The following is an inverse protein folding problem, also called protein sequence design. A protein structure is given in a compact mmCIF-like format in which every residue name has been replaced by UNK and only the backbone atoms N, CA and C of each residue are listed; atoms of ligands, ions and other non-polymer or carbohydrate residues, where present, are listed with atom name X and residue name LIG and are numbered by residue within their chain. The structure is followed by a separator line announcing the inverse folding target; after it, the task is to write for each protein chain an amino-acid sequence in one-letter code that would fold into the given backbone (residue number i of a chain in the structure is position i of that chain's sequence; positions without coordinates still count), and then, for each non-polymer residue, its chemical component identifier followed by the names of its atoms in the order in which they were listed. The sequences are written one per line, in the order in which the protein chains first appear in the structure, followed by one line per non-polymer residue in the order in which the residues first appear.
data_IF_484404665376
#
_entry.id   IF_484404665376
#
_cell.length_a   1.000
_cell.length_b   1.000
_cell.length_c   1.000
_cell.angle_alpha   90.00
_cell.angle_beta   90.00
_cell.angle_gamma   90.00
#
_symmetry.space_group_name_H-M   'P 1'
#
loop_
_entity.id
_entity.type
_entity.pdbx_description
1 polymer ?
#
# COMPACT_ATOMS: atom_id res chain seq x y z
N UNK A 1 -54.12 -29.16 17.32
CA UNK A 1 -52.80 -27.94 18.22
C UNK A 1 -52.09 -28.18 18.40
N UNK A 2 -51.21 -29.65 18.28
CA UNK A 2 -49.75 -29.89 18.35
C UNK A 2 -49.13 -29.51 17.11
N UNK A 3 -49.23 -29.21 16.11
CA UNK A 3 -49.24 -29.16 15.11
C UNK A 3 -48.83 -27.51 14.73
N UNK A 4 -49.93 -26.79 15.33
CA UNK A 4 -49.57 -25.43 15.13
C UNK A 4 -47.98 -24.79 16.15
N UNK A 5 -48.07 -25.70 17.27
CA UNK A 5 -46.79 -25.04 18.20
C UNK A 5 -45.58 -25.77 17.23
N UNK A 6 -45.27 -26.41 17.02
CA UNK A 6 -44.01 -26.67 15.84
C UNK A 6 -43.81 -25.90 15.11
N UNK A 7 -44.82 -25.33 14.54
CA UNK A 7 -44.30 -24.14 13.32
C UNK A 7 -44.06 -23.13 13.86
N UNK A 8 -44.32 -22.62 15.01
CA UNK A 8 -43.49 -21.42 15.67
C UNK A 8 -42.91 -21.49 15.99
N UNK A 9 -42.18 -22.59 16.51
CA UNK A 9 -40.81 -22.89 17.17
C UNK A 9 -39.51 -22.45 15.95
N UNK A 10 -39.69 -23.10 14.60
CA UNK A 10 -39.08 -23.09 13.85
C UNK A 10 -38.82 -21.81 13.13
N UNK A 11 -39.64 -21.13 13.12
CA UNK A 11 -39.68 -19.49 12.73
C UNK A 11 -39.07 -18.77 13.79
N UNK A 12 -39.16 -19.21 15.23
CA UNK A 12 -38.73 -18.44 15.91
C UNK A 12 -36.80 -18.14 15.86
N UNK A 13 -36.38 -19.85 15.49
CA UNK A 13 -34.93 -19.80 15.95
C UNK A 13 -34.50 -19.38 14.41
N UNK A 14 -35.36 -19.26 13.01
CA UNK A 14 -34.98 -18.44 11.78
C UNK A 14 -34.87 -17.05 12.19
N UNK A 15 -35.55 -16.89 12.79
CA UNK A 15 -35.55 -15.23 12.85
C UNK A 15 -33.97 -14.90 13.80
N UNK A 16 -33.92 -15.15 14.53
CA UNK A 16 -32.86 -15.17 15.61
C UNK A 16 -31.24 -15.90 14.88
N UNK A 17 -31.15 -16.46 13.88
CA UNK A 17 -30.05 -16.88 13.38
C UNK A 17 -29.59 -15.93 11.77
N UNK A 18 -30.86 -14.96 11.35
CA UNK A 18 -30.73 -14.18 10.81
C UNK A 18 -30.68 -13.01 11.46
N UNK A 19 -30.34 -12.57 12.52
CA UNK A 19 -30.84 -11.41 13.46
C UNK A 19 -28.90 -10.88 13.56
N UNK A 20 -28.50 -12.26 13.76
CA UNK A 20 -27.15 -12.68 14.43
C UNK A 20 -25.90 -12.49 13.36
N UNK A 21 -26.51 -13.04 12.47
CA UNK A 21 -25.55 -12.38 10.80
C UNK A 21 -25.48 -11.34 10.56
N UNK A 22 -26.78 -10.74 10.48
CA UNK A 22 -26.98 -9.25 10.15
C UNK A 22 -26.43 -8.46 10.97
N UNK A 23 -26.14 -8.51 12.40
CA UNK A 23 -25.32 -7.80 13.32
C UNK A 23 -23.82 -7.98 13.61
N UNK A 24 -23.69 -9.23 13.13
CA UNK A 24 -21.98 -9.20 13.13
C UNK A 24 -21.44 -8.85 11.60
N UNK A 25 -22.06 -8.36 9.94
CA UNK A 25 -22.16 -8.28 9.18
C UNK A 25 -22.45 -6.10 9.60
N UNK A 26 -22.75 -5.61 10.18
CA UNK A 26 -22.32 -4.49 10.76
C UNK A 26 -21.42 -4.19 11.44
N UNK A 27 -20.94 -4.68 12.29
CA UNK A 27 -20.14 -4.11 13.24
C UNK A 27 -18.61 -4.67 12.59
N UNK A 28 -18.45 -5.01 11.47
CA UNK A 28 -17.14 -5.30 10.81
C UNK A 28 -16.50 -4.01 10.36
N UNK A 29 -18.03 -3.14 9.22
CA UNK A 29 -17.62 -2.19 8.82
C UNK A 29 -16.45 -0.89 8.55
N UNK A 30 -16.42 -1.11 9.65
CA UNK A 30 -15.63 -0.16 10.11
C UNK A 30 -14.45 -0.69 10.65
N UNK A 31 -13.86 -1.73 10.39
CA UNK A 31 -12.83 -2.40 11.14
C UNK A 31 -11.93 -2.10 10.61
N UNK A 32 -10.61 -2.52 11.24
CA UNK A 32 -9.17 -1.43 10.98
C UNK A 32 -7.93 -2.60 11.84
N UNK A 33 -7.45 -3.60 11.11
CA UNK A 33 -6.23 -4.40 11.51
C UNK A 33 -5.07 -3.31 11.51
N UNK A 34 -4.17 -3.35 12.42
CA UNK A 34 -2.68 -3.00 12.34
C UNK A 34 -1.54 -4.00 12.71
N UNK A 35 -2.16 -5.24 13.08
CA UNK A 35 -1.29 -6.32 13.54
C UNK A 35 -2.13 -7.34 13.09
N UNK A 36 -0.86 -8.54 12.58
CA UNK A 36 -0.82 -9.24 11.13
C UNK A 36 -1.36 -10.46 12.05
N UNK A 37 -1.15 -10.77 13.26
CA UNK A 37 -1.82 -11.70 14.18
C UNK A 37 -2.83 -11.81 14.87
N UNK A 38 -3.48 -10.53 14.75
CA UNK A 38 -4.75 -10.14 15.15
C UNK A 38 -5.69 -10.34 14.05
N UNK A 39 -5.20 -9.41 12.55
CA UNK A 39 -6.21 -10.08 11.45
C UNK A 39 -6.36 -11.34 10.88
N UNK A 40 -5.20 -12.14 11.42
CA UNK A 40 -5.00 -13.73 10.76
C UNK A 40 -6.42 -14.50 11.38
N UNK A 41 -6.82 -14.12 12.86
CA UNK A 41 -7.57 -14.41 13.92
C UNK A 41 -8.87 -14.31 13.68
N UNK A 42 -8.70 -12.81 13.46
CA UNK A 42 -10.54 -12.19 13.45
C UNK A 42 -11.01 -12.12 11.83
N UNK A 43 -10.43 -12.43 11.24
CA UNK A 43 -10.70 -12.38 9.85
C UNK A 43 -10.30 -13.09 8.94
N UNK A 44 -10.93 -14.17 8.35
CA UNK A 44 -10.90 -15.39 7.64
C UNK A 44 -9.94 -14.97 6.34
N UNK A 45 -10.75 -13.64 5.87
CA UNK A 45 -10.22 -13.11 4.37
C UNK A 45 -8.96 -12.49 4.24
N UNK A 46 -8.47 -12.18 5.06
CA UNK A 46 -7.01 -11.94 5.71
C UNK A 46 -6.08 -12.71 5.05
N UNK A 47 -6.27 -14.48 5.50
CA UNK A 47 -5.40 -15.11 5.04
C UNK A 47 -5.30 -15.54 3.43
N UNK A 48 -6.17 -15.40 2.87
CA UNK A 48 -6.99 -15.65 1.65
C UNK A 48 -6.25 -14.46 0.69
N UNK A 49 -6.13 -13.21 1.24
CA UNK A 49 -5.59 -12.24 0.47
C UNK A 49 -3.90 -12.13 -0.07
N UNK A 50 -3.32 -12.32 -1.09
CA UNK A 50 -2.06 -12.27 -0.83
C UNK A 50 -1.78 -12.16 -2.65
N UNK A 51 -0.51 -12.87 -3.05
CA UNK A 51 -0.21 -13.40 -4.38
C UNK A 51 0.45 -14.57 -4.70
N UNK A 52 -0.34 -15.34 -5.66
CA UNK A 52 -0.26 -16.61 -5.93
C UNK A 52 0.35 -16.47 -7.76
N UNK A 53 1.55 -17.83 -7.54
CA UNK A 53 2.33 -17.81 -8.42
C UNK A 53 1.93 -19.60 -9.51
N UNK A 54 2.54 -19.56 -10.60
CA UNK A 54 2.54 -20.38 -11.58
C UNK A 54 2.58 -20.45 -12.51
N UNK A 55 3.08 -21.52 -13.42
CA UNK A 55 3.24 -21.46 -14.45
C UNK A 55 2.46 -22.41 -15.76
N UNK A 56 1.90 -22.09 -16.44
CA UNK A 56 1.81 -23.28 -17.66
C UNK A 56 2.60 -23.83 -18.61
N UNK A 57 2.38 -24.23 -19.80
CA UNK A 57 3.10 -24.57 -20.68
C UNK A 57 3.10 -23.49 -21.86
N UNK A 58 2.81 -22.67 -21.36
CA UNK A 58 2.52 -21.00 -22.74
C UNK A 58 3.17 -20.06 -22.17
N UNK A 59 2.75 -19.92 -20.54
CA UNK A 59 3.35 -18.82 -20.00
C UNK A 59 3.44 -18.79 -18.82
N UNK A 60 3.88 -17.74 -17.42
CA UNK A 60 3.67 -17.57 -16.02
C UNK A 60 2.11 -16.65 -15.96
N UNK A 61 1.97 -17.23 -14.90
CA UNK A 61 0.51 -16.63 -14.50
C UNK A 61 0.81 -16.06 -13.13
N UNK A 62 0.30 -14.98 -12.74
CA UNK A 62 0.42 -14.21 -11.09
C UNK A 62 -0.76 -14.02 -10.97
N UNK A 63 -1.59 -13.89 -9.86
CA UNK A 63 -2.60 -13.45 -9.54
C UNK A 63 -2.34 -12.92 -8.39
N UNK A 64 -3.06 -11.74 -8.18
CA UNK A 64 -3.12 -10.81 -6.67
C UNK A 64 -4.73 -10.95 -6.23
N UNK A 65 -4.92 -11.82 -5.24
CA UNK A 65 -6.19 -11.90 -4.37
C UNK A 65 -6.18 -10.75 -3.55
N UNK A 66 -7.36 -9.27 -3.53
CA UNK A 66 -7.86 -8.58 -3.18
C UNK A 66 -9.04 -8.75 -1.94
N UNK A 67 -8.34 -9.05 -0.59
CA UNK A 67 -10.11 -9.19 0.49
C UNK A 67 -10.60 -7.34 0.01
N UNK A 68 -12.14 -7.79 -0.10
CA UNK A 68 -13.19 -6.92 -0.01
C UNK A 68 -13.94 -6.60 1.47
N UNK A 69 -13.85 -8.04 2.01
CA UNK A 69 -14.71 -8.01 3.50
C UNK A 69 -15.81 -8.98 3.03
N UNK A 70 -16.40 -9.28 4.04
CA UNK A 70 -17.74 -10.35 3.74
C UNK A 70 -17.33 -11.45 2.88
N UNK A 71 -16.19 -11.88 2.70
CA UNK A 71 -16.14 -13.13 1.83
C UNK A 71 -15.70 -12.61 0.63
N UNK A 72 -15.78 -11.57 -0.13
CA UNK A 72 -16.18 -10.85 -1.23
C UNK A 72 -14.37 -11.00 -1.67
N UNK A 73 -13.87 -10.72 -3.01
CA UNK A 73 -12.53 -10.83 -3.62
C UNK A 73 -12.49 -10.07 -4.70
N UNK A 74 -11.45 -9.14 -5.17
CA UNK A 74 -10.81 -9.19 -6.48
C UNK A 74 -9.92 -9.87 -6.81
N UNK A 75 -9.81 -10.85 -7.80
CA UNK A 75 -8.56 -11.30 -7.94
C UNK A 75 -8.01 -10.86 -9.49
N UNK A 76 -6.88 -10.41 -9.45
CA UNK A 76 -6.27 -9.36 -10.80
C UNK A 76 -5.29 -11.12 -11.65
N UNK A 77 -5.45 -11.15 -12.60
CA UNK A 77 -4.68 -12.23 -13.33
C UNK A 77 -3.90 -11.54 -13.84
N UNK A 78 -2.56 -11.63 -13.75
CA UNK A 78 -1.42 -11.33 -14.70
C UNK A 78 -0.79 -12.15 -15.78
N UNK A 79 -0.37 -12.21 -16.89
CA UNK A 79 -0.12 -13.48 -17.56
C UNK A 79 1.23 -12.52 -18.34
N UNK A 80 2.16 -13.48 -18.56
CA UNK A 80 3.80 -13.55 -19.05
C UNK A 80 4.13 -11.92 -18.05
N UNK A 81 3.80 -11.92 -16.85
CA UNK A 81 4.43 -10.94 -15.60
C UNK A 81 4.96 -11.74 -14.60
N UNK A 82 6.07 -11.67 -14.40
CA UNK A 82 6.74 -11.63 -13.01
C UNK A 82 6.91 -10.40 -12.36
N UNK A 83 6.42 -10.36 -10.91
CA UNK A 83 6.83 -9.06 -10.27
C UNK A 83 7.94 -8.03 -10.92
N UNK A 84 9.00 -9.35 -10.95
CA UNK A 84 10.52 -8.74 -10.99
C UNK A 84 11.10 -8.03 -12.37
N UNK A 85 10.38 -8.56 -13.49
CA UNK A 85 10.47 -8.05 -14.60
C UNK A 85 10.17 -6.70 -15.49
N UNK A 86 10.60 -5.75 -15.06
CA UNK A 86 10.04 -4.14 -15.06
C UNK A 86 9.52 -3.49 -16.47
N UNK A 87 10.52 -4.62 -17.14
CA UNK A 87 10.75 -4.12 -18.52
C UNK A 87 9.69 -4.52 -19.86
N UNK A 88 8.41 -5.00 -19.30
CA UNK A 88 7.22 -5.22 -20.48
C UNK A 88 6.42 -4.66 -19.83
N UNK A 89 6.04 -3.08 -21.00
CA UNK A 89 4.55 -2.99 -20.61
C UNK A 89 2.75 -3.68 -20.82
N UNK A 90 2.66 -3.63 -19.79
CA UNK A 90 1.44 -4.33 -19.65
C UNK A 90 0.92 -4.85 -20.87
N UNK A 91 0.47 -5.94 -20.34
CA UNK A 91 -0.23 -6.87 -21.25
C UNK A 91 -1.82 -6.71 -20.22
N UNK A 92 -2.96 -6.76 -20.93
CA UNK A 92 -4.34 -6.61 -20.35
C UNK A 92 -4.23 -7.06 -18.71
N UNK A 93 -4.99 -6.93 -17.77
CA UNK A 93 -5.04 -7.63 -16.59
C UNK A 93 -6.69 -7.93 -16.40
N UNK A 94 -6.61 -9.40 -15.93
CA UNK A 94 -8.26 -9.33 -16.20
C UNK A 94 -8.62 -9.78 -14.52
N UNK A 95 -9.59 -9.22 -14.68
CA UNK A 95 -10.74 -9.46 -13.04
C UNK A 95 -11.31 -10.20 -12.90
N UNK A 96 -11.13 -10.86 -11.79
CA UNK A 96 -12.01 -11.95 -11.73
C UNK A 96 -12.83 -11.52 -10.47
N UNK A 97 -14.17 -11.77 -10.08
CA UNK A 97 -14.82 -11.44 -8.51
C UNK A 97 -15.28 -12.87 -8.05
N UNK A 98 -13.96 -13.09 -6.61
CA UNK A 98 -14.69 -14.24 -5.98
C UNK A 98 -15.20 -13.87 -4.45
N UNK A 99 -16.15 -15.29 -4.51
CA UNK A 99 -17.11 -15.29 -3.02
C UNK A 99 -16.44 -16.44 -2.36
N UNK A 100 -16.31 -16.35 -1.32
CA UNK A 100 -15.91 -17.38 -0.42
C UNK A 100 -17.16 -18.26 0.58
N UNK A 101 -17.37 -19.36 0.37
CA UNK A 101 -18.30 -20.33 0.58
C UNK A 101 -17.61 -21.36 1.36
N UNK A 102 -17.88 -20.95 3.06
CA UNK A 102 -16.77 -22.09 3.71
C UNK A 102 -15.59 -21.82 3.46
N UNK A 103 -14.59 -22.86 3.23
CA UNK A 103 -12.89 -22.46 3.02
C UNK A 103 -12.89 -22.70 1.43
N UNK A 104 -13.55 -22.26 0.99
CA UNK A 104 -13.19 -22.10 -0.60
C UNK A 104 -13.24 -21.06 -1.21
N UNK A 105 -12.88 -19.93 -2.39
CA UNK A 105 -13.25 -18.93 -2.68
C UNK A 105 -13.75 -19.46 -4.08
N UNK A 106 -14.67 -19.26 -4.85
CA UNK A 106 -15.02 -19.46 -6.32
C UNK A 106 -15.25 -18.24 -7.15
N UNK A 107 -14.13 -17.98 -8.04
CA UNK A 107 -14.12 -16.84 -9.33
C UNK A 107 -14.81 -16.99 -10.06
N UNK A 108 -15.09 -15.99 -10.55
CA UNK A 108 -15.99 -15.79 -11.81
C UNK A 108 -15.79 -14.99 -12.85
N UNK A 109 -15.78 -14.99 -13.92
CA UNK A 109 -15.62 -13.94 -14.96
C UNK A 109 -16.28 -12.92 -14.98
N UNK A 110 -16.45 -11.96 -16.38
CA UNK A 110 -17.71 -10.92 -16.88
C UNK A 110 -18.36 -11.68 -17.07
N UNK A 111 -18.91 -12.98 -17.24
CA UNK A 111 -19.81 -13.82 -18.20
C UNK A 111 -20.40 -14.65 -17.11
N UNK A 112 -19.97 -14.30 -15.33
CA UNK A 112 -20.41 -15.14 -14.79
C UNK A 112 -19.73 -16.61 -14.68
N UNK A 113 -19.24 -17.04 -15.67
CA UNK A 113 -18.61 -18.27 -15.38
C UNK A 113 -17.32 -18.66 -14.24
N UNK A 114 -17.65 -19.79 -13.23
CA UNK A 114 -16.61 -20.12 -12.68
C UNK A 114 -15.53 -20.72 -13.15
N UNK A 115 -14.45 -20.39 -13.22
CA UNK A 115 -13.24 -20.02 -13.98
C UNK A 115 -12.34 -20.36 -12.76
N UNK A 116 -12.25 -19.94 -12.07
CA UNK A 116 -11.16 -20.38 -10.61
C UNK A 116 -11.74 -20.55 -9.14
N UNK A 117 -10.53 -21.36 -8.46
CA UNK A 117 -10.88 -21.14 -7.40
C UNK A 117 -9.80 -21.28 -6.43
N UNK A 118 -9.89 -21.10 -4.93
CA UNK A 118 -8.99 -20.25 -3.89
C UNK A 118 -9.13 -21.64 -2.48
N UNK A 119 -8.48 -22.44 -2.27
CA UNK A 119 -8.56 -23.44 -1.15
C UNK A 119 -7.10 -23.70 -0.40
N UNK A 120 -6.86 -23.85 0.51
CA UNK A 120 -5.89 -24.20 1.34
C UNK A 120 -4.35 -23.54 0.62
N UNK A 121 -5.00 -22.23 0.54
CA UNK A 121 -3.39 -21.41 -0.39
C UNK A 121 -2.80 -21.66 -1.19
N UNK A 122 -3.82 -22.21 -1.98
CA UNK A 122 -3.60 -22.62 -3.65
C UNK A 122 -4.56 -22.50 -4.81
N UNK A 123 -4.43 -21.25 -5.36
CA UNK A 123 -5.27 -20.46 -6.00
C UNK A 123 -5.17 -21.57 -7.77
N UNK A 124 -6.05 -22.57 -8.02
CA UNK A 124 -6.56 -23.10 -8.89
C UNK A 124 -7.69 -22.51 -10.40
N UNK A 125 -6.55 -22.23 -11.65
CA UNK A 125 -7.30 -21.44 -12.69
C UNK A 125 -6.79 -22.37 -13.97
N UNK A 126 -8.12 -23.41 -14.46
CA UNK A 126 -8.07 -24.00 -15.58
C UNK A 126 -6.91 -25.58 -15.45
N UNK A 127 -7.54 -25.99 -14.28
CA UNK A 127 -6.57 -26.84 -13.89
C UNK A 127 -4.57 -26.69 -13.86
N UNK A 128 -4.53 -25.33 -13.60
CA UNK A 128 -3.19 -24.52 -13.16
C UNK A 128 -3.55 -24.32 -12.01
N UNK A 129 -2.68 -24.91 -11.05
CA UNK A 129 -2.11 -24.64 -9.61
C UNK A 129 -1.38 -23.44 -9.25
N UNK A 130 -1.37 -22.59 -8.81
CA UNK A 130 -0.66 -21.21 -8.49
C UNK A 130 -0.74 -21.34 -6.58
N UNK A 131 0.53 -22.10 -5.83
CA UNK A 131 0.75 -21.71 -4.61
C UNK A 131 1.08 -20.39 -4.51
N UNK A 132 0.70 -19.73 -3.01
CA UNK A 132 0.54 -18.59 -2.69
C UNK A 132 2.21 -18.05 -2.16
N UNK A 133 2.40 -16.98 -2.42
CA UNK A 133 3.89 -16.49 -2.50
C UNK A 133 4.21 -15.33 -1.51
N UNK A 134 4.96 -15.41 -0.81
CA UNK A 134 5.25 -13.80 -0.38
C UNK A 134 6.21 -12.88 -1.06
N UNK A 135 6.41 -11.72 -1.00
CA UNK A 135 7.30 -11.01 -1.67
C UNK A 135 7.87 -10.44 -0.72
N UNK A 136 8.72 -9.91 -0.23
CA UNK A 136 9.58 -8.77 0.67
C UNK A 136 10.46 -7.89 0.13
N UNK A 137 10.75 -6.62 0.37
CA UNK A 137 11.66 -5.37 -0.42
C UNK A 137 13.00 -6.12 -0.07
N UNK A 138 13.88 -6.00 -0.92
CA UNK A 138 15.68 -6.51 -0.67
C UNK A 138 15.96 -5.25 -0.04
N UNK A 139 15.32 -4.06 0.28
CA UNK A 139 16.07 -2.98 1.28
C UNK A 139 15.09 -2.50 2.55
N UNK A 140 14.47 -3.94 2.74
CA UNK A 140 13.73 -4.45 4.00
C UNK A 140 14.45 -4.40 5.11
N UNK A 141 15.06 -3.62 6.01
CA UNK A 141 15.81 -3.79 7.15
C UNK A 141 17.47 -3.37 6.85
N UNK A 142 17.34 -2.41 5.90
CA UNK A 142 18.83 -1.97 5.47
C UNK A 142 19.05 -0.57 6.30
N UNK A 143 20.50 -1.33 7.19
CA UNK A 143 20.88 -0.59 7.79
C UNK A 143 21.64 0.73 7.37
N UNK A 144 21.46 2.51 8.26
CA UNK A 144 21.84 3.37 7.23
C UNK A 144 23.52 3.60 7.47
N UNK A 145 23.61 3.84 6.47
CA UNK A 145 25.26 4.48 6.11
C UNK A 145 25.65 4.97 6.96
N UNK A 146 27.42 5.29 7.05
CA UNK A 146 27.54 5.83 8.29
C UNK A 146 27.64 7.49 8.13
N UNK A 147 27.46 8.01 6.83
CA UNK A 147 27.22 9.30 6.66
C UNK A 147 25.55 9.42 7.19
N UNK A 148 24.90 8.66 7.15
CA UNK A 148 23.57 9.04 7.20
C UNK A 148 22.87 9.69 8.65
N UNK A 149 22.42 10.07 8.62
CA UNK A 149 21.17 11.27 9.41
C UNK A 149 20.41 9.87 9.98
N UNK A 150 20.43 8.98 11.21
CA UNK A 150 18.73 8.83 11.27
C UNK A 150 17.92 9.33 11.84
N UNK A 151 16.89 9.59 11.39
CA UNK A 151 15.64 10.20 11.52
C UNK A 151 14.57 9.56 12.24
N UNK A 152 14.60 7.94 12.43
CA UNK A 152 14.14 7.06 13.48
C UNK A 152 14.61 5.69 13.33
N UNK A 153 14.84 5.01 14.50
CA UNK A 153 15.31 3.81 15.02
C UNK A 153 14.65 3.23 15.72
N UNK A 154 13.34 3.79 15.76
CA UNK A 154 12.00 3.16 16.89
C UNK A 154 12.82 3.37 18.57
N UNK A 155 13.35 4.30 18.56
CA UNK A 155 13.72 4.25 20.04
C UNK A 155 12.92 5.66 20.38
N UNK A 156 12.92 6.82 19.17
CA UNK A 156 12.19 8.70 19.84
C UNK A 156 11.84 8.75 18.38
N UNK A 157 10.80 9.60 18.49
CA UNK A 157 10.63 10.85 17.83
C UNK A 157 10.54 11.78 17.67
N UNK A 158 12.31 12.10 18.23
CA UNK A 158 12.49 13.44 18.62
C UNK A 158 13.15 14.08 17.64
N UNK A 159 13.71 13.70 16.06
CA UNK A 159 13.60 13.98 15.27
C UNK A 159 12.32 14.82 14.38
N UNK A 160 11.50 14.51 14.92
CA UNK A 160 10.01 15.07 14.13
C UNK A 160 9.42 15.98 15.13
N UNK A 161 8.92 16.98 14.56
CA UNK A 161 7.66 17.96 15.23
C UNK A 161 6.49 16.69 15.06
N UNK A 162 5.53 17.08 15.76
CA UNK A 162 4.48 16.29 15.93
C UNK A 162 4.63 14.52 15.68
N UNK A 163 5.63 14.44 16.21
CA UNK A 163 5.99 12.61 15.75
C UNK A 163 5.84 12.03 17.39
N UNK A 164 5.19 10.60 17.21
CA UNK A 164 4.66 9.80 18.39
C UNK A 164 5.27 8.79 17.61
N UNK A 165 6.24 7.99 19.09
CA UNK A 165 6.66 6.53 18.95
C UNK A 165 5.51 5.89 19.44
N UNK A 166 5.21 4.53 19.19
CA UNK A 166 4.78 3.44 19.66
C UNK A 166 4.95 2.43 19.50
N UNK A 167 5.40 1.35 20.43
CA UNK A 167 5.36 0.05 20.01
C UNK A 167 6.85 0.10 19.03
N UNK A 168 7.81 1.29 19.11
CA UNK A 168 9.01 0.89 18.08
C UNK A 168 8.88 1.37 16.52
N UNK A 169 7.44 1.86 16.37
CA UNK A 169 7.21 2.58 15.51
C UNK A 169 6.43 4.14 15.58
N UNK A 170 7.09 4.82 14.46
CA UNK A 170 6.64 6.46 14.05
C UNK A 170 4.99 6.54 13.67
N UNK A 171 4.24 6.64 14.13
CA UNK A 171 2.65 7.21 13.75
C UNK A 171 2.81 8.05 12.81
N UNK A 172 1.79 7.79 11.67
CA UNK A 172 1.54 9.09 10.77
C UNK A 172 0.49 10.00 11.23
N UNK A 173 0.79 10.95 11.86
CA UNK A 173 0.39 11.84 12.98
C UNK A 173 0.36 13.31 12.08
N UNK A 174 1.22 13.93 11.71
CA UNK A 174 1.31 14.54 10.18
C UNK A 174 2.22 15.11 10.91
N UNK A 175 3.36 14.41 10.89
CA UNK A 175 5.03 14.67 11.54
C UNK A 175 5.79 15.55 10.36
N UNK A 176 6.59 16.40 10.68
CA UNK A 176 7.81 17.00 10.00
C UNK A 176 8.96 16.78 10.63
N UNK A 177 9.85 16.77 9.90
CA UNK A 177 11.35 16.33 10.52
C UNK A 177 11.84 18.01 10.81
N UNK A 178 12.53 17.81 11.99
CA UNK A 178 12.74 19.21 12.70
C UNK A 178 13.91 19.81 11.12
N UNK A 179 15.13 18.71 10.67
CA UNK A 179 15.77 19.37 10.32
C UNK A 179 14.90 19.47 8.25
N UNK A 180 16.05 20.77 7.67
CA UNK A 180 15.51 20.53 6.41
C UNK A 180 16.89 19.91 5.74
N UNK A 181 16.44 19.62 4.39
CA UNK A 181 17.55 18.58 3.28
C UNK A 181 17.45 19.67 1.96
N UNK A 182 18.52 19.66 1.64
CA UNK A 182 18.29 19.75 0.07
C UNK A 182 18.64 18.82 -0.94
N UNK A 183 19.33 18.44 -1.64
CA UNK A 183 19.92 17.04 -2.10
C UNK A 183 20.38 16.09 -1.15
N UNK A 184 19.50 14.88 -1.30
CA UNK A 184 19.31 13.93 -0.16
C UNK A 184 18.89 12.11 -0.99
N UNK A 185 19.56 11.23 -0.22
CA UNK A 185 19.03 9.94 -0.47
C UNK A 185 18.20 9.56 0.68
N UNK A 186 17.19 9.11 0.68
CA UNK A 186 16.21 8.70 1.87
C UNK A 186 15.96 7.14 1.71
N UNK A 187 16.17 6.75 2.95
CA UNK A 187 15.34 5.07 3.23
C UNK A 187 14.16 4.93 4.17
N UNK A 188 13.01 4.85 3.98
CA UNK A 188 11.67 4.30 5.11
C UNK A 188 11.69 3.34 5.01
N UNK A 189 10.83 2.86 5.79
CA UNK A 189 9.95 1.29 5.83
C UNK A 189 8.46 2.05 6.38
N UNK A 190 7.27 1.31 5.31
CA UNK A 190 6.42 1.78 6.20
C UNK A 190 5.20 0.67 5.97
N UNK A 191 4.23 0.28 6.55
CA UNK A 191 3.19 -0.58 6.69
C UNK A 191 1.33 0.06 7.19
N UNK A 192 1.06 -0.18 5.51
CA UNK A 192 -0.57 0.33 5.54
C UNK A 192 -1.11 -0.76 6.61
N UNK A 193 -2.43 -0.27 7.10
CA UNK A 193 -3.23 -1.10 7.73
C UNK A 193 -3.83 -1.83 7.20
N UNK A 194 -4.70 -3.04 7.40
CA UNK A 194 -5.72 -3.96 6.39
C UNK A 194 -7.09 -3.13 6.91
N UNK A 195 -8.13 -2.81 5.64
CA UNK A 195 -8.82 -2.62 5.65
C UNK A 195 -9.76 -3.24 5.02
N UNK A 196 -10.50 -4.06 4.42
CA UNK A 196 -11.02 -4.68 3.74
C UNK A 196 -12.15 -3.89 3.16
N UNK A 197 -13.00 -3.44 4.40
CA UNK A 197 -14.01 -2.48 3.27
C UNK A 197 -13.76 -1.27 3.39
N UNK A 198 -12.74 -0.24 3.25
CA UNK A 198 -12.28 0.69 2.34
C UNK A 198 -11.85 0.60 0.80
N UNK A 199 -12.02 1.72 0.52
CA UNK A 199 -12.04 2.12 -0.99
C UNK A 199 -10.86 3.39 -1.02
N UNK A 200 -10.43 2.88 -2.51
CA UNK A 200 -9.77 4.21 -3.14
C UNK A 200 -8.89 5.48 -1.90
N UNK A 201 -8.86 6.47 -1.95
CA UNK A 201 -7.72 7.19 -0.68
C UNK A 201 -8.35 7.15 0.79
N UNK A 202 -9.63 6.42 0.72
CA UNK A 202 -9.78 6.10 2.09
C UNK A 202 -8.72 4.71 2.89
N UNK A 203 -8.47 4.20 1.93
CA UNK A 203 -7.68 2.36 2.42
C UNK A 203 -6.44 2.69 2.78
N UNK A 204 -5.90 2.86 4.05
CA UNK A 204 -4.75 2.57 4.11
C UNK A 204 -3.46 3.88 4.05
N UNK A 205 -4.32 5.14 3.76
CA UNK A 205 -3.77 6.06 3.08
C UNK A 205 -2.83 7.35 4.20
N UNK A 206 -1.63 7.79 3.33
CA UNK A 206 -0.80 8.06 4.31
C UNK A 206 0.21 9.26 2.71
N UNK A 207 0.73 9.73 2.81
CA UNK A 207 2.28 10.20 1.91
C UNK A 207 3.36 10.34 2.50
N UNK A 208 4.38 11.03 1.81
CA UNK A 208 5.82 11.32 2.19
C UNK A 208 6.37 12.34 1.20
N UNK A 209 6.28 13.28 2.01
CA UNK A 209 6.46 14.66 1.05
C UNK A 209 8.10 15.09 1.30
N UNK A 210 8.45 15.12 -0.06
CA UNK A 210 9.67 15.86 0.07
C UNK A 210 9.86 16.84 0.00
N UNK A 211 10.68 17.89 0.88
CA UNK A 211 11.18 19.18 0.71
C UNK A 211 9.50 19.84 1.22
N UNK A 212 8.39 19.50 2.06
CA UNK A 212 7.19 19.58 2.34
C UNK A 212 6.35 19.74 1.89
N UNK A 213 7.05 19.40 0.21
CA UNK A 213 6.11 20.10 -0.80
C UNK A 213 5.14 18.67 -2.04
N UNK A 214 6.17 17.95 -2.40
CA UNK A 214 5.91 16.64 -3.77
C UNK A 214 5.67 15.86 -2.85
N UNK A 215 4.62 14.88 -2.84
CA UNK A 215 4.11 13.06 -2.25
C UNK A 215 4.96 12.11 -3.05
N UNK A 216 5.10 11.57 -2.79
CA UNK A 216 5.03 10.14 -3.09
C UNK A 216 4.10 9.16 -2.03
N UNK A 217 2.89 9.01 -2.82
CA UNK A 217 1.88 8.33 -2.46
C UNK A 217 2.43 7.08 -1.62
N UNK A 218 1.30 6.97 -0.45
CA UNK A 218 1.73 5.77 0.71
C UNK A 218 -0.15 5.53 0.85
N UNK A 219 -0.48 4.38 -0.07
CA UNK A 219 -1.76 3.85 0.09
C UNK A 219 -1.98 2.34 -0.18
N UNK A 220 -3.13 1.30 0.56
CA UNK A 220 -2.97 -0.06 0.19
C UNK A 220 -3.78 -0.32 -1.08
N UNK A 221 -2.93 -0.33 -2.19
CA UNK A 221 -2.47 -0.02 -3.72
C UNK A 221 -2.57 -1.15 -4.32
N UNK A 222 -2.26 -2.38 -3.58
CA UNK A 222 -2.35 -3.77 -3.43
C UNK A 222 -3.47 -4.17 -4.57
N UNK A 223 -2.94 -4.83 -5.65
CA UNK A 223 -3.94 -5.29 -6.31
C UNK A 223 -4.20 -4.13 -7.95
N UNK A 224 -4.18 -2.74 -7.44
CA UNK A 224 -4.47 -1.94 -8.31
C UNK A 224 -3.79 -1.52 -9.64
N UNK A 225 -4.47 -1.04 -10.79
CA UNK A 225 -3.32 -0.44 -11.30
C UNK A 225 -2.57 0.53 -11.11
N UNK A 226 -1.47 1.33 -11.09
CA UNK A 226 -0.53 2.22 -11.33
C UNK A 226 -1.37 3.60 -11.35
N UNK A 227 -1.26 4.44 -10.60
CA UNK A 227 -2.01 5.38 -10.95
C UNK A 227 -1.14 6.58 -10.02
N UNK A 228 -1.40 8.20 -10.47
CA UNK A 228 -0.55 8.96 -9.97
C UNK A 228 -0.69 9.21 -8.44
N UNK A 229 -1.90 8.72 -8.24
CA UNK A 229 -2.71 8.86 -6.81
C UNK A 229 -2.54 7.33 -6.06
N UNK A 230 -2.11 6.42 -6.38
CA UNK A 230 -1.92 4.86 -6.13
C UNK A 230 -0.60 4.96 -4.98
N UNK A 231 -0.12 4.19 -4.90
CA UNK A 231 1.34 3.42 -3.51
C UNK A 231 2.25 4.03 -4.94
N UNK A 232 3.00 4.81 -4.63
CA UNK A 232 4.21 5.27 -5.41
C UNK A 232 4.03 6.45 -6.19
N UNK A 233 2.98 6.51 -6.61
CA UNK A 233 2.74 8.18 -7.89
C UNK A 233 3.38 8.71 -6.62
N UNK A 234 3.56 9.81 -8.04
CA UNK A 234 4.14 11.81 -7.53
C UNK A 234 2.75 12.19 -7.83
N UNK A 235 2.25 12.28 -6.87
CA UNK A 235 0.54 13.05 -6.37
C UNK A 235 0.62 14.15 -7.36
N UNK A 236 -0.67 13.82 -8.26
CA UNK A 236 -0.96 14.74 -9.45
C UNK A 236 0.21 15.09 -10.16
N UNK A 237 0.92 14.44 -10.14
CA UNK A 237 2.21 14.35 -11.25
C UNK A 237 2.89 13.38 -11.96
N UNK A 238 2.57 12.53 -11.68
CA UNK A 238 3.37 11.23 -12.56
C UNK A 238 2.64 9.88 -11.68
N UNK A 239 2.35 8.77 -12.69
CA UNK A 239 1.95 7.61 -12.26
C UNK A 239 3.26 6.88 -12.07
N UNK A 240 3.77 5.45 -11.01
CA UNK A 240 4.57 4.76 -10.87
C UNK A 240 4.37 3.71 -12.18
N UNK A 241 5.82 3.38 -12.83
CA UNK A 241 6.00 2.64 -13.89
C UNK A 241 5.35 1.60 -14.15
N UNK A 242 5.10 0.80 -12.65
CA UNK A 242 4.81 -0.08 -12.17
C UNK A 242 4.25 -0.11 -10.66
N UNK A 243 2.82 -0.74 -10.48
CA UNK A 243 2.93 -0.82 -9.02
C UNK A 243 2.88 -1.93 -8.25
N UNK A 244 4.01 -1.97 -7.46
CA UNK A 244 4.81 -2.56 -6.69
C UNK A 244 4.18 -2.93 -4.88
N UNK A 245 3.39 -2.36 -4.91
CA UNK A 245 2.79 -2.49 -3.18
C UNK A 245 2.49 -3.51 -3.38
N UNK A 246 3.41 -4.01 -1.53
CA UNK A 246 2.53 -5.73 -0.85
C UNK A 246 1.26 -5.77 -0.39
N UNK A 247 0.85 -6.79 -0.01
CA UNK A 247 -0.81 -6.69 0.72
C UNK A 247 -0.56 -5.71 1.97
N UNK A 248 -1.54 -5.29 2.37
CA UNK A 248 -1.23 -4.66 3.77
C UNK A 248 -0.80 -5.28 4.84
N UNK A 249 -0.86 -4.47 6.05
CA UNK A 249 0.00 -5.15 7.14
C UNK A 249 1.82 -5.94 6.64
N UNK A 250 2.51 -5.96 5.25
CA UNK A 250 3.23 -6.14 4.96
C UNK A 250 4.60 -5.17 5.16
N UNK A 251 5.16 -4.81 5.59
CA UNK A 251 6.53 -4.05 5.83
C UNK A 251 7.05 -3.62 4.25
N UNK A 252 7.18 -2.48 3.98
CA UNK A 252 7.30 -1.93 2.40
C UNK A 252 8.39 -0.79 2.64
N UNK A 253 9.12 -0.73 1.57
CA UNK A 253 10.24 0.32 1.40
C UNK A 253 10.24 1.45 0.57
N UNK A 254 10.13 2.67 0.56
CA UNK A 254 11.05 3.93 -0.07
C UNK A 254 12.24 4.07 -0.20
N UNK A 255 12.98 3.33 -1.09
CA UNK A 255 14.21 4.39 -1.24
C UNK A 255 14.41 5.61 -2.57
N UNK A 256 15.01 6.71 -1.99
CA UNK A 256 14.42 7.81 -3.24
C UNK A 256 15.45 8.35 -2.88
N UNK A 257 16.10 9.05 -4.33
CA UNK A 257 17.27 10.06 -4.49
C UNK A 257 16.37 11.17 -5.37
N UNK A 258 16.54 12.57 -3.98
CA UNK A 258 16.04 13.97 -4.49
C UNK A 258 17.18 14.93 -4.19
N UNK A 259 17.08 15.46 -6.08
CA UNK A 259 17.57 16.22 -6.18
C UNK A 259 16.53 17.93 -5.80
N UNK A 260 17.05 18.63 -5.27
CA UNK A 260 16.35 20.01 -4.85
C UNK A 260 16.65 20.90 -5.66
N UNK A 261 15.87 21.83 -6.04
CA UNK A 261 15.47 23.26 -7.04
C UNK A 261 16.96 24.16 -7.03
N UNK A 262 17.15 24.44 -8.01
CA UNK A 262 18.57 25.35 -8.33
C UNK A 262 17.80 26.86 -8.31
N UNK A 263 18.79 27.65 -8.01
CA UNK A 263 18.45 29.00 -7.68
C UNK A 263 19.93 29.49 -8.04
N UNK A 264 19.52 30.87 -8.65
CA UNK A 264 20.52 31.51 -9.38
C UNK A 264 21.08 32.80 -8.23
N UNK A 265 21.79 33.79 -8.15
CA UNK A 265 21.92 34.95 -7.56
C UNK A 265 20.97 35.87 -7.26
N UNK A 266 19.97 35.79 -7.86
CA UNK A 266 19.38 37.14 -7.82
C UNK A 266 17.76 36.40 -7.15
N UNK A 267 18.51 34.95 -6.83
CA UNK A 267 16.93 34.25 -6.31
C UNK A 267 15.88 33.63 -7.25
N UNK A 268 16.09 33.83 -8.74
CA UNK A 268 15.48 33.26 -9.38
C UNK A 268 15.45 31.50 -9.41
N UNK A 269 14.82 30.87 -9.45
CA UNK A 269 14.57 29.06 -9.88
C UNK A 269 15.32 29.07 -11.44
N UNK A 270 16.26 28.11 -11.73
CA UNK A 270 16.94 28.01 -12.61
C UNK A 270 16.74 26.40 -12.75
N UNK A 271 16.74 25.28 -12.01
CA UNK A 271 15.82 24.21 -12.06
C UNK A 271 14.99 23.51 -11.21
N UNK A 272 13.89 23.27 -11.93
CA UNK A 272 13.24 22.39 -10.86
C UNK A 272 13.67 21.38 -10.05
N UNK A 273 13.13 20.41 -8.91
CA UNK A 273 13.84 19.88 -8.43
C UNK A 273 13.77 18.26 -9.42
N UNK A 274 14.34 17.29 -9.02
CA UNK A 274 14.57 15.63 -9.44
C UNK A 274 13.92 14.62 -8.56
N UNK A 275 13.30 13.40 -8.70
CA UNK A 275 13.38 12.35 -8.08
C UNK A 275 13.29 11.19 -8.84
N UNK A 276 13.89 10.33 -8.19
CA UNK A 276 14.31 8.98 -7.92
C UNK A 276 13.34 8.04 -7.25
N UNK A 277 12.34 7.08 -7.28
CA UNK A 277 12.08 6.15 -6.52
C UNK A 277 12.18 5.20 -6.99
N UNK A 278 12.45 4.37 -5.97
CA UNK A 278 12.04 2.56 -6.08
C UNK A 278 10.81 2.59 -4.76
N UNK A 279 10.13 1.71 -5.07
CA UNK A 279 9.51 1.09 -3.95
C UNK A 279 9.62 -0.37 -4.28
N UNK A 280 10.07 -1.00 -2.81
CA UNK A 280 9.97 -2.31 -2.76
C UNK A 280 11.42 -3.26 -3.16
N UNK A 281 12.61 -1.79 -3.75
CA UNK A 281 13.54 -2.10 -4.71
C UNK A 281 13.71 -2.05 -6.06
N UNK A 282 12.41 -1.98 -6.33
CA UNK A 282 11.72 -1.81 -7.88
C UNK A 282 11.96 -0.02 -8.15
N UNK A 283 12.44 -0.12 -9.25
CA UNK A 283 12.70 1.44 -9.95
C UNK A 283 11.06 2.02 -10.20
N UNK A 284 10.39 2.65 -10.05
CA UNK A 284 8.69 2.90 -10.39
C UNK A 284 9.04 4.75 -10.63
N UNK A 285 10.13 5.17 -10.34
CA UNK A 285 10.38 6.52 -11.22
C UNK A 285 12.03 6.89 -11.33
N UNK A 286 12.28 7.41 -12.31
CA UNK A 286 13.82 7.65 -13.06
C UNK A 286 14.03 9.08 -13.16
N UNK A 287 14.67 10.08 -12.78
CA UNK A 287 15.11 11.38 -12.51
C UNK A 287 13.81 12.16 -13.10
N UNK A 288 12.72 11.61 -12.18
CA UNK A 288 11.30 12.58 -12.33
C UNK A 288 11.45 14.12 -12.23
N UNK A 289 11.39 14.88 -13.00
CA UNK A 289 11.38 16.17 -12.77
C UNK A 289 10.03 16.84 -12.41
N UNK A 290 10.14 17.70 -10.76
CA UNK A 290 8.54 18.06 -10.37
C UNK A 290 8.16 19.41 -10.74
N UNK A 291 7.44 19.39 -11.73
CA UNK A 291 7.37 20.83 -12.66
C UNK A 291 6.18 21.49 -11.95
N UNK A 292 6.13 21.82 -10.54
CA UNK A 292 5.23 22.48 -9.89
C UNK A 292 5.67 22.32 -8.78
N UNK A 293 5.33 23.56 -7.56
CA UNK A 293 5.55 24.26 -6.28
C UNK A 293 5.58 23.62 -5.43
N UNK A 294 4.35 22.40 -5.79
CA UNK A 294 4.02 21.41 -4.28
C UNK A 294 2.63 20.61 -5.23
N UNK A 295 2.15 19.49 -4.25
CA UNK A 295 1.21 19.25 -5.00
C UNK A 295 0.13 19.26 -4.10
N UNK A 296 -0.90 18.30 -4.11
CA UNK A 296 -2.08 18.72 -3.25
C UNK A 296 -2.07 18.41 -1.18
N UNK A 297 -2.54 18.73 -1.06
CA UNK A 297 -2.26 18.61 0.67
C UNK A 297 -0.96 18.72 1.44
N UNK A 298 -0.21 19.38 0.43
CA UNK A 298 1.45 19.70 0.92
C UNK A 298 1.29 20.39 2.40
N UNK A 299 2.06 20.28 3.10
CA UNK A 299 2.53 21.48 4.44
C UNK A 299 2.77 23.11 3.99
N UNK A 300 3.68 22.87 3.04
CA UNK A 300 4.32 23.78 2.06
C UNK A 300 4.12 24.46 0.90
N UNK A 301 2.46 25.03 1.04
CA UNK A 301 1.38 25.00 -0.48
C UNK A 301 2.11 26.62 -0.87
N UNK A 302 3.55 27.91 -0.58
CA UNK A 302 3.78 28.22 -0.93
C UNK A 302 4.54 28.60 -2.00
N UNK A 303 4.70 29.71 -3.60
CA UNK A 303 6.00 29.39 -4.28
C UNK A 303 7.17 29.19 -3.57
N UNK A 304 8.44 28.11 -3.99
CA UNK A 304 8.94 27.42 -3.83
C UNK A 304 10.02 28.73 -4.25
N UNK A 305 10.80 28.98 -2.59
CA UNK A 305 11.78 30.45 -2.73
C UNK A 305 13.26 29.48 -2.44
N UNK A 306 13.38 28.86 -1.84
CA UNK A 306 14.56 28.22 -1.48
C UNK A 306 14.77 26.71 -1.55
N UNK A 307 15.99 26.04 -1.69
CA UNK A 307 16.08 24.28 -2.21
C UNK A 307 15.71 23.72 -0.87
N UNK A 308 15.75 24.06 0.37
CA UNK A 308 15.60 23.15 1.37
C UNK A 308 14.24 23.32 2.13
N UNK A 309 13.64 21.60 2.31
CA UNK A 309 12.90 21.58 3.00
C UNK A 309 12.81 20.41 3.67
N UNK A 310 11.93 20.28 4.79
CA UNK A 310 11.18 19.04 5.61
C UNK A 310 11.28 17.85 4.71
N UNK A 311 11.20 16.61 5.72
CA UNK A 311 10.51 15.15 4.94
C UNK A 311 8.90 15.69 5.76
N UNK A 312 7.96 15.12 5.27
CA UNK A 312 6.96 15.25 6.07
C UNK A 312 5.89 13.97 5.93
N UNK A 313 5.48 13.61 7.08
CA UNK A 313 4.39 11.89 6.69
C UNK A 313 3.28 12.76 7.10
N UNK A 314 2.19 12.17 6.05
CA UNK A 314 0.42 12.49 5.78
C UNK A 314 0.21 12.07 7.22
N UNK A 315 -0.29 12.72 8.12
CA UNK A 315 -1.65 12.36 8.45
C UNK A 315 -2.95 12.22 7.42
N UNK A 316 -3.86 10.79 7.32
CA UNK A 316 -4.96 10.77 6.56
C UNK A 316 -5.80 10.10 7.22
N UNK A 317 -6.01 10.09 8.36
CA UNK A 317 -6.86 9.38 9.24
C UNK A 317 -6.90 7.90 9.41
N UNK A 318 -5.34 7.15 8.46
CA UNK A 318 -5.46 5.93 8.59
C UNK A 318 -4.55 5.47 9.34
N UNK A 319 -4.17 4.21 10.20
CA UNK A 319 -3.03 4.44 11.06
C UNK A 319 -1.87 3.39 10.35
N UNK A 320 -1.55 4.23 9.22
CA UNK A 320 -0.32 4.11 8.75
C UNK A 320 0.92 4.10 9.45
N UNK A 321 1.81 3.41 9.73
CA UNK A 321 2.96 3.71 10.66
C UNK A 321 3.91 3.39 9.98
N UNK A 322 5.74 3.92 10.48
CA UNK A 322 6.94 4.02 9.76
C UNK A 322 7.65 3.67 10.80
N UNK A 323 9.02 3.02 10.21
CA UNK A 323 10.24 2.73 11.07
C UNK A 323 11.21 2.67 9.95
N UNK A 324 12.60 2.36 10.22
CA UNK A 324 13.79 2.66 9.71
C UNK A 324 13.66 3.64 9.10
N UNK A 325 13.94 5.19 9.68
CA UNK A 325 14.27 6.17 8.53
C UNK A 325 15.21 6.89 8.21
N UNK A 326 16.06 6.93 7.50
CA UNK A 326 17.55 7.57 7.69
C UNK A 326 17.75 8.14 6.08
N UNK A 327 18.12 9.20 6.62
CA UNK A 327 18.76 10.51 4.89
C UNK A 327 19.88 10.60 4.86
N UNK A 328 20.83 10.22 4.09
CA UNK A 328 22.25 11.02 3.60
C UNK A 328 21.76 12.16 2.60
N UNK A 329 22.13 13.66 3.25
CA UNK A 329 22.02 14.95 2.89
C UNK A 329 23.44 14.55 2.09
N UNK A 330 23.32 15.24 0.70
CA UNK A 330 24.65 15.34 -0.37
C UNK A 330 24.79 16.22 -0.86
N UNK A 331 26.44 16.79 -0.41
CA UNK A 331 26.85 17.54 -0.46
C UNK A 331 26.59 18.38 -2.12
N UNK A 332 26.12 19.70 -2.21
CA UNK A 332 26.50 19.82 -3.56
C UNK A 332 28.01 21.02 -3.48
N UNK A 333 28.16 20.15 -4.87
CA UNK A 333 29.62 20.83 -5.30
C UNK A 333 29.78 22.49 -5.73
#
# INVERSE_FOLDING_TARGET
MKEKIALLRYCLIALFVFSATAQAAGENKNKVWTDPEVALKEDPDFAIQGEYVGQNSASALWVQVVALGNGQFDAYLLQDRFPLDCRVPGKARTLLKGIRTNDTVIFTDTNKASIATLTHGCFTLSGVTLPRIERSSPTLGAKPPKEALVLFDGTSAEQWENGKCENGVLLATGCTSKQRFGDYSLHLEFRTPYMPFARGQGRGNSGVYHSGRWETQVLDSFGLEAKDNECGGIYSVSKPRLNMCLPPLSWQTYDVDFTAAKFDASGKRTAWPRITVKLNGVLVHEDLELPKDFTTAAPLSKPLTTPEGPVFLQNHSNPVVYRNIWIVPHQRP
#
